data_IF_556188997534
#
_entry.id   IF_556188997534
#
_cell.length_a   1.000
_cell.length_b   1.000
_cell.length_c   1.000
_cell.angle_alpha   90.00
_cell.angle_beta   90.00
_cell.angle_gamma   90.00
#
_symmetry.space_group_name_H-M   'P 1'
#
loop_
_entity.id
_entity.type
_entity.pdbx_description
1 polymer ?
#
# COMPACT_ATOMS: atom_id res chain seq x y z
N UNK A 1 18.73 0.72 24.94
CA UNK A 1 17.73 2.03 24.58
C UNK A 1 16.50 1.41 25.12
N UNK A 2 15.34 2.26 25.40
CA UNK A 2 14.07 1.96 25.64
C UNK A 2 13.29 2.19 24.33
N UNK A 3 12.10 1.16 24.07
CA UNK A 3 11.82 1.37 23.00
C UNK A 3 11.01 2.58 22.74
N UNK A 4 10.65 3.10 23.30
CA UNK A 4 10.08 4.78 23.42
C UNK A 4 11.24 5.66 23.27
N UNK A 5 12.25 5.35 23.42
CA UNK A 5 13.35 6.50 22.46
C UNK A 5 13.62 6.08 21.22
N UNK A 6 13.35 5.04 20.74
CA UNK A 6 13.67 4.62 19.52
C UNK A 6 12.31 5.19 18.69
N UNK A 7 11.22 5.29 18.93
CA UNK A 7 10.19 5.50 18.47
C UNK A 7 9.57 7.13 18.05
N UNK A 8 10.59 7.92 19.73
CA UNK A 8 10.23 9.41 19.32
C UNK A 8 11.66 10.02 18.78
N UNK A 9 12.46 8.81 17.80
CA UNK A 9 13.78 9.16 16.97
C UNK A 9 13.14 9.02 15.73
N UNK A 10 12.07 8.48 15.40
CA UNK A 10 11.68 7.76 13.66
C UNK A 10 10.75 8.80 13.71
N UNK A 11 9.91 9.38 14.74
CA UNK A 11 8.86 10.43 14.57
C UNK A 11 9.02 11.84 14.12
N UNK A 12 10.52 11.95 13.89
CA UNK A 12 11.24 13.31 13.55
C UNK A 12 11.89 13.14 12.20
N UNK A 13 11.58 12.20 11.69
CA UNK A 13 12.47 11.46 10.44
C UNK A 13 11.36 11.01 9.28
N UNK A 14 11.60 12.02 8.26
CA UNK A 14 10.60 11.81 7.29
C UNK A 14 10.93 10.13 6.42
N UNK A 15 10.39 8.98 5.96
CA UNK A 15 10.47 8.20 5.69
C UNK A 15 10.04 8.05 3.63
N UNK A 16 10.67 7.60 3.48
CA UNK A 16 10.43 6.69 1.47
C UNK A 16 10.05 5.06 1.57
N UNK A 17 8.62 5.17 0.96
CA UNK A 17 8.26 3.80 1.06
C UNK A 17 7.80 3.20 -0.29
N UNK A 18 8.79 2.94 -0.99
CA UNK A 18 9.08 2.39 -2.47
C UNK A 18 8.41 0.61 -2.84
N UNK A 19 7.24 0.87 -3.42
CA UNK A 19 7.06 -0.15 -3.76
C UNK A 19 5.60 -0.46 -4.07
N UNK A 20 4.70 -1.44 -3.91
CA UNK A 20 3.39 -1.81 -4.47
C UNK A 20 2.75 -1.72 -3.37
N UNK A 21 1.42 -0.51 -3.78
CA UNK A 21 0.09 -0.57 -2.68
C UNK A 21 -0.83 -0.97 -3.69
N UNK A 22 -1.90 -1.74 -3.30
CA UNK A 22 -2.86 -1.92 -3.82
C UNK A 22 -3.99 -2.31 -2.93
N UNK A 23 -5.16 -3.86 -3.24
CA UNK A 23 -6.19 -3.93 -2.58
C UNK A 23 -5.92 -5.07 -2.73
N UNK A 24 -6.36 -5.77 -0.97
CA UNK A 24 -6.85 -6.78 -0.55
C UNK A 24 -8.53 -6.63 -0.54
N UNK A 25 -9.49 -7.70 -1.08
CA UNK A 25 -10.48 -8.12 -0.90
C UNK A 25 -10.74 -9.64 0.34
N UNK A 26 -11.02 -9.28 1.34
CA UNK A 26 -11.37 -10.42 2.36
C UNK A 26 -12.62 -10.90 1.79
N UNK A 27 -12.94 -11.97 1.71
CA UNK A 27 -14.29 -12.74 1.71
C UNK A 27 -14.68 -13.03 3.13
N UNK A 28 -16.64 -12.30 3.19
CA UNK A 28 -16.89 -12.20 4.35
C UNK A 28 -17.97 -13.04 4.46
N UNK A 29 -18.83 -13.88 5.08
CA UNK A 29 -17.82 -13.09 6.99
C UNK A 29 -16.99 -14.10 6.96
N UNK A 30 -15.90 -13.44 8.15
CA UNK A 30 -14.83 -14.89 8.65
C UNK A 30 -14.76 -16.11 8.54
N UNK A 31 -13.97 -16.81 8.03
CA UNK A 31 -13.92 -18.59 7.88
C UNK A 31 -14.96 -18.79 6.45
N UNK A 32 -15.03 -17.60 5.18
CA UNK A 32 -15.61 -17.93 4.12
C UNK A 32 -14.21 -18.53 3.18
N UNK A 33 -14.95 -19.27 2.40
CA UNK A 33 -14.27 -19.79 0.94
C UNK A 33 -14.99 -18.75 -0.20
N UNK A 34 -13.92 -18.35 -1.19
CA UNK A 34 -14.20 -17.85 -2.09
C UNK A 34 -15.34 -17.64 -2.88
N UNK A 35 -15.45 -19.31 -3.12
CA UNK A 35 -16.94 -19.61 -3.98
C UNK A 35 -18.15 -19.40 -3.00
N UNK A 36 -18.45 -19.13 -1.87
CA UNK A 36 -19.11 -19.21 -0.98
C UNK A 36 -19.26 -17.43 -0.53
N UNK A 37 -18.91 -17.18 -1.28
CA UNK A 37 -18.61 -15.40 -0.95
C UNK A 37 -19.55 -14.38 -1.44
N UNK A 38 -20.70 -13.66 -0.89
CA UNK A 38 -21.54 -12.87 -1.50
C UNK A 38 -21.08 -11.15 -1.08
N UNK A 39 -19.87 -11.05 -0.16
CA UNK A 39 -19.64 -10.08 0.77
C UNK A 39 -18.02 -9.93 0.99
N UNK A 40 -17.66 -8.50 0.33
CA UNK A 40 -15.91 -8.68 0.49
C UNK A 40 -15.41 -7.25 1.05
N UNK A 41 -15.01 -7.52 2.08
CA UNK A 41 -14.30 -6.21 3.00
C UNK A 41 -13.15 -5.71 2.34
N UNK A 42 -12.44 -4.69 1.76
CA UNK A 42 -11.71 -3.96 0.94
C UNK A 42 -10.87 -3.19 2.13
N UNK A 43 -9.56 -3.54 1.87
CA UNK A 43 -8.40 -3.43 2.29
C UNK A 43 -6.82 -2.77 1.72
N UNK A 44 -5.85 -2.32 2.27
CA UNK A 44 -4.77 -1.78 1.78
C UNK A 44 -3.95 -2.88 1.61
N UNK A 45 -3.06 -3.16 0.47
CA UNK A 45 -2.15 -4.49 0.36
C UNK A 45 -1.16 -4.11 -0.54
N UNK A 46 -0.49 -4.96 -0.59
CA UNK A 46 0.97 -4.62 -0.57
C UNK A 46 2.05 -4.48 0.26
N UNK A 47 3.53 -4.82 0.50
CA UNK A 47 4.32 -4.62 1.08
C UNK A 47 4.28 -3.24 1.99
N UNK A 48 4.73 -2.65 0.61
CA UNK A 48 4.97 -1.06 0.66
C UNK A 48 3.88 -0.47 1.09
N UNK A 49 3.11 -0.27 0.87
CA UNK A 49 1.69 0.16 1.57
C UNK A 49 1.32 -0.45 2.69
N UNK A 50 2.17 -1.52 3.26
CA UNK A 50 2.08 -1.76 4.51
C UNK A 50 2.23 -1.50 5.17
N UNK A 51 3.53 -1.08 4.86
CA UNK A 51 4.66 -0.79 6.03
C UNK A 51 4.51 0.85 5.76
N UNK A 52 4.11 1.71 4.79
CA UNK A 52 3.33 3.37 4.81
C UNK A 52 2.70 3.09 5.89
N UNK A 53 1.37 2.31 5.85
CA UNK A 53 0.34 2.87 6.38
C UNK A 53 0.84 2.07 8.13
N UNK A 54 1.93 1.44 8.69
CA UNK A 54 2.63 0.94 9.92
C UNK A 54 3.32 1.99 10.53
N UNK A 55 4.02 2.76 9.70
CA UNK A 55 4.83 4.03 10.19
C UNK A 55 3.96 5.11 10.01
N UNK A 56 3.17 5.70 9.32
CA UNK A 56 2.10 6.42 9.50
C UNK A 56 1.64 6.48 11.20
N UNK A 57 0.77 5.09 11.09
CA UNK A 57 0.17 5.07 12.44
C UNK A 57 1.37 4.95 13.82
N UNK A 58 2.16 5.22 13.68
CA UNK A 58 3.59 5.20 14.59
C UNK A 58 3.80 6.95 14.60
N UNK A 59 2.83 7.84 13.96
CA UNK A 59 3.42 9.40 13.69
C UNK A 59 4.81 9.59 13.11
N UNK A 60 5.16 8.78 12.25
CA UNK A 60 6.18 8.59 11.46
C UNK A 60 5.61 9.74 10.04
N UNK A 61 6.11 10.80 10.04
CA UNK A 61 6.22 11.51 8.13
C UNK A 61 6.59 10.53 7.27
N UNK A 62 5.88 9.82 6.34
CA UNK A 62 5.88 9.00 5.20
C UNK A 62 5.13 9.42 3.78
N UNK A 63 6.31 9.42 3.11
CA UNK A 63 5.49 9.12 1.81
C UNK A 63 5.87 7.81 0.95
N UNK A 64 4.86 7.37 0.36
CA UNK A 64 4.92 6.24 -0.70
C UNK A 64 4.96 6.79 -2.06
N UNK A 65 5.99 5.74 -2.74
CA UNK A 65 6.11 6.11 -4.03
C UNK A 65 5.92 4.88 -4.65
N UNK A 66 4.76 5.14 -5.40
CA UNK A 66 4.27 3.83 -6.26
C UNK A 66 3.70 4.35 -7.73
N UNK A 67 3.00 3.38 -8.19
CA UNK A 67 1.85 4.02 -9.41
C UNK A 67 0.44 3.59 -9.15
N UNK A 68 -0.26 4.35 -9.32
CA UNK A 68 -1.07 3.78 -9.08
C UNK A 68 -2.20 3.88 -10.60
N UNK A 69 -3.16 3.28 -10.92
CA UNK A 69 -4.00 3.00 -12.18
C UNK A 69 -5.27 4.48 -11.95
N UNK A 70 -5.46 4.79 -13.42
CA UNK A 70 -6.37 6.14 -13.60
C UNK A 70 -7.71 5.21 -13.31
N UNK A 71 -8.27 5.12 -12.27
CA UNK A 71 -9.88 4.33 -12.35
C UNK A 71 -9.97 4.52 -10.99
N UNK A 72 -11.38 3.56 -10.59
CA UNK A 72 -11.77 3.87 -9.00
C UNK A 72 -11.15 3.35 -8.29
N UNK A 73 -10.63 2.20 -8.13
CA UNK A 73 -9.46 1.03 -7.56
C UNK A 73 -7.91 1.67 -7.54
N UNK A 74 -7.74 2.40 -7.89
CA UNK A 74 -6.46 3.55 -8.18
C UNK A 74 -6.77 4.60 -7.24
N UNK A 75 -8.12 5.26 -7.18
CA UNK A 75 -8.32 6.22 -6.10
C UNK A 75 -8.91 6.03 -5.05
N UNK A 76 -9.42 4.99 -4.87
CA UNK A 76 -9.75 3.93 -3.71
C UNK A 76 -8.51 3.98 -2.89
N UNK A 77 -7.48 3.02 -3.43
CA UNK A 77 -6.51 2.98 -2.57
C UNK A 77 -5.62 4.17 -2.36
N UNK A 78 -5.76 5.37 -3.19
CA UNK A 78 -4.89 6.24 -2.77
C UNK A 78 -5.74 7.23 -1.50
N UNK A 79 -7.01 7.51 -1.37
CA UNK A 79 -7.77 7.89 -0.44
C UNK A 79 -7.71 7.31 0.92
N UNK A 80 -7.69 5.75 0.63
CA UNK A 80 -7.37 5.25 1.97
C UNK A 80 -6.24 5.07 2.46
N UNK A 81 -5.30 5.13 1.56
CA UNK A 81 -3.78 5.50 1.84
C UNK A 81 -3.51 6.97 3.01
N UNK A 82 -3.97 7.51 1.94
CA UNK A 82 -4.30 9.20 2.89
C UNK A 82 -4.72 9.24 4.04
N UNK A 83 -6.33 8.61 4.20
CA UNK A 83 -6.96 8.29 5.68
C UNK A 83 -6.09 7.60 6.79
N UNK A 84 -5.31 6.90 6.31
CA UNK A 84 -3.95 6.50 7.40
C UNK A 84 -3.09 7.27 7.41
N UNK A 85 -2.68 8.43 6.85
CA UNK A 85 -1.64 9.25 7.29
C UNK A 85 -0.73 8.82 6.27
N UNK A 86 -0.73 8.53 5.21
CA UNK A 86 0.82 8.42 4.50
C UNK A 86 0.66 9.63 3.17
N UNK A 87 1.46 9.81 3.17
CA UNK A 87 1.70 11.19 2.12
C UNK A 87 1.76 10.26 0.62
N UNK A 88 0.61 10.99 -0.47
CA UNK A 88 1.09 10.33 -2.24
C UNK A 88 1.37 11.11 -2.72
N UNK A 89 2.40 12.00 -2.41
CA UNK A 89 2.60 13.31 -3.09
C UNK A 89 3.93 12.77 -4.58
N UNK A 90 4.13 11.45 -3.69
CA UNK A 90 5.09 11.26 -5.30
C UNK A 90 4.72 9.70 -5.43
N UNK A 91 3.13 9.66 -5.54
CA UNK A 91 2.11 8.39 -6.62
C UNK A 91 1.92 9.23 -7.63
N UNK A 92 2.72 8.43 -8.70
CA UNK A 92 1.98 8.60 -9.95
C UNK A 92 0.52 7.78 -10.32
N UNK A 93 -0.21 8.64 -11.30
CA UNK A 93 -0.85 7.99 -11.79
C UNK A 93 -0.68 7.78 -13.43
N UNK A 94 -0.80 6.19 -13.91
CA UNK A 94 -1.04 5.48 -15.21
C UNK A 94 -2.77 5.18 -15.38
N UNK A 95 -2.75 5.59 -16.86
CA UNK A 95 -3.46 5.44 -17.40
C UNK A 95 -3.63 4.18 -18.34
N UNK A 96 -4.74 4.47 -19.89
CA UNK A 96 -4.72 3.15 -20.57
C UNK A 96 -4.68 1.92 -19.68
N UNK A 97 -4.27 0.69 -19.97
CA UNK A 97 -4.46 -0.45 -20.07
C UNK A 97 -4.08 -0.95 -18.44
N UNK A 98 -3.29 -0.27 -17.80
CA UNK A 98 -2.79 -0.56 -16.26
C UNK A 98 -3.72 -0.41 -15.35
N UNK A 99 -3.78 -1.66 -14.40
CA UNK A 99 -4.47 -1.60 -13.51
C UNK A 99 -3.67 -1.48 -11.86
N UNK A 100 -4.65 -1.09 -11.11
CA UNK A 100 -3.99 -1.38 -9.35
C UNK A 100 -4.09 -2.75 -9.41
N UNK A 101 -2.61 -3.50 -8.77
CA UNK A 101 -2.56 -4.51 -8.29
C UNK A 101 -3.76 -4.96 -7.38
N UNK A 102 -4.62 -5.92 -7.06
CA UNK A 102 -6.00 -6.70 -6.45
C UNK A 102 -5.18 -7.70 -6.32
N UNK A 103 -5.94 -8.50 -4.77
CA UNK A 103 -5.79 -9.49 -4.67
C UNK A 103 -7.31 -10.21 -4.11
N UNK A 104 -7.46 -11.14 -3.94
CA UNK A 104 -8.81 -11.96 -3.24
C UNK A 104 -8.47 -12.84 -2.56
N UNK A 105 -8.92 -12.70 -1.15
CA UNK A 105 -8.15 -13.58 -0.09
C UNK A 105 -9.69 -14.17 0.65
N UNK A 106 -9.12 -15.64 0.65
CA UNK A 106 -10.15 -16.41 1.57
C UNK A 106 -10.25 -16.35 3.06
N UNK A 107 -10.51 -16.63 3.88
CA UNK A 107 -10.50 -16.17 5.61
C UNK A 107 -10.83 -17.47 5.95
N UNK A 108 -11.03 -18.33 5.38
CA UNK A 108 -11.13 -20.06 5.93
C UNK A 108 -9.71 -19.96 7.52
N UNK A 109 -10.00 -20.60 8.35
CA UNK A 109 -8.96 -21.00 9.35
C UNK A 109 -8.35 -22.01 8.75
N UNK A 110 -8.31 -22.92 7.57
CA UNK A 110 -7.11 -23.88 7.80
C UNK A 110 -7.27 -24.24 5.77
N UNK A 111 -6.16 -23.66 5.00
CA UNK A 111 -6.33 -23.78 3.82
C UNK A 111 -6.64 -22.88 2.85
N UNK A 112 -6.52 -21.93 3.84
CA UNK A 112 -6.25 -20.18 3.05
C UNK A 112 -6.08 -19.94 1.74
N UNK A 113 -6.92 -19.65 0.67
CA UNK A 113 -6.34 -19.52 -0.49
C UNK A 113 -6.57 -18.24 -0.93
N UNK A 114 -5.30 -17.22 -1.32
CA UNK A 114 -5.45 -16.08 -2.12
C UNK A 114 -4.80 -16.10 -3.54
N UNK A 115 -5.59 -15.21 -4.41
CA UNK A 115 -5.29 -15.07 -5.67
C UNK A 115 -4.86 -13.42 -5.87
N UNK A 116 -3.38 -13.09 -6.99
CA UNK A 116 -3.01 -11.67 -6.90
C UNK A 116 -3.09 -11.50 -8.38
N UNK A 117 -4.25 -10.74 -8.94
CA UNK A 117 -4.20 -9.95 -9.98
C UNK A 117 -3.34 -9.15 -9.82
N UNK A 118 -2.17 -8.91 -10.58
CA UNK A 118 -1.36 -8.40 -10.78
C UNK A 118 -0.23 -8.22 -12.38
N UNK A 119 -1.31 -8.31 -13.59
CA UNK A 119 -1.00 -8.63 -14.91
C UNK A 119 -1.07 -7.41 -15.44
N UNK A 120 -0.03 -6.83 -16.02
CA UNK A 120 -0.52 -5.17 -16.43
C UNK A 120 -0.93 -4.45 -15.17
N UNK A 121 -0.31 -4.45 -13.79
CA UNK A 121 -0.51 -3.81 -13.24
C UNK A 121 0.17 -2.38 -13.17
N UNK A 122 -0.12 -1.31 -12.58
CA UNK A 122 0.46 0.11 -12.53
C UNK A 122 1.47 0.38 -11.84
N UNK A 123 1.56 -0.17 -10.86
CA UNK A 123 3.07 -0.54 -9.96
C UNK A 123 4.72 -1.31 -10.99
N UNK A 124 4.01 -2.11 -11.93
CA UNK A 124 5.32 -2.10 -13.24
C UNK A 124 5.78 -0.84 -13.69
N UNK A 125 4.91 0.05 -13.67
CA UNK A 125 5.23 1.03 -14.62
C UNK A 125 6.08 1.72 -13.87
N UNK A 126 6.44 1.49 -12.71
CA UNK A 126 7.31 2.45 -11.55
C UNK A 126 8.93 2.57 -12.60
N UNK A 127 9.60 3.49 -12.33
CA UNK A 127 10.77 3.57 -13.12
C UNK A 127 11.49 4.48 -12.01
N UNK A 128 13.40 4.87 -12.91
CA UNK A 128 13.80 5.78 -12.23
C UNK A 128 13.25 7.01 -11.92
N UNK A 129 12.91 8.05 -13.00
CA UNK A 129 12.32 9.06 -12.33
C UNK A 129 11.33 9.49 -11.42
N UNK A 130 10.56 8.32 -10.91
CA UNK A 130 9.79 8.46 -10.26
C UNK A 130 10.53 8.47 -8.58
N UNK A 131 11.60 7.99 -8.29
CA UNK A 131 12.65 8.17 -7.32
C UNK A 131 13.52 9.16 -7.82
N UNK A 132 14.55 9.43 -8.71
CA UNK A 132 15.26 10.64 -8.62
C UNK A 132 14.64 12.16 -8.95
N UNK A 133 13.80 12.09 -8.82
CA UNK A 133 12.69 13.58 -8.22
C UNK A 133 13.28 13.43 -6.46
N UNK A 134 13.16 12.46 -5.61
CA UNK A 134 12.90 12.71 -4.55
C UNK A 134 14.01 13.04 -3.28
N UNK A 135 13.86 14.40 -2.35
CA UNK A 135 15.08 14.75 -1.85
C UNK A 135 14.85 13.72 -0.32
N UNK A 136 16.13 12.95 -0.96
CA UNK A 136 16.73 12.39 0.36
C UNK A 136 17.03 13.11 1.87
N UNK A 137 17.40 14.54 1.13
CA UNK A 137 18.35 15.03 2.70
C UNK A 137 17.56 15.08 3.90
N UNK A 138 17.82 14.54 5.05
CA UNK A 138 17.50 14.29 6.33
C UNK A 138 16.15 13.11 6.25
N UNK A 139 16.62 12.31 5.30
CA UNK A 139 15.35 11.30 5.70
C UNK A 139 15.86 10.55 6.90
N UNK A 140 15.02 10.09 7.28
CA UNK A 140 15.56 8.94 8.14
C UNK A 140 15.31 7.39 7.46
N UNK A 141 15.22 6.92 6.21
CA UNK A 141 15.43 5.88 5.50
C UNK A 141 14.47 5.59 4.20
N UNK A 142 15.06 4.96 3.82
CA UNK A 142 14.62 4.41 1.89
C UNK A 142 14.03 2.90 2.61
N UNK A 143 12.98 2.49 2.34
CA UNK A 143 12.40 1.40 2.53
C UNK A 143 11.40 0.67 1.12
#
# INVERSE_FOLDING_TARGET
>A
MSNSKIIERLKRKRFFSIGRAGMDFYAEPPGTEFEQANNFSAHIGGSAGNIAVALAKLDCELELVTCFSDDAVGRYTANKLHEFGVGTSHCRIVGGEARNTLAVIETRLTDCQSVIYRNGAADFEMNSNDVNILDYEGTGGVI
#
